data_IF_564036648352
#
_entry.id   IF_564036648352
#
_cell.length_a   1.000
_cell.length_b   1.000
_cell.length_c   1.000
_cell.angle_alpha   90.00
_cell.angle_beta   90.00
_cell.angle_gamma   90.00
#
_symmetry.space_group_name_H-M   'P 1'
#
loop_
_entity.id
_entity.type
_entity.pdbx_description
1 polymer ?
#
# COMPACT_ATOMS: atom_id res chain seq x y z
N UNK A 1 -2.53 9.14 -86.84
CA UNK A 1 -2.94 9.16 -86.23
C UNK A 1 -3.12 7.48 -85.26
N UNK A 2 -2.72 7.78 -83.30
CA UNK A 2 -2.51 6.66 -82.74
C UNK A 2 -1.51 5.87 -82.63
N UNK A 3 -0.60 5.57 -81.59
CA UNK A 3 -0.72 5.85 -80.24
C UNK A 3 0.23 5.40 -79.92
N UNK A 4 1.12 6.44 -79.14
CA UNK A 4 2.07 5.92 -78.09
C UNK A 4 1.43 6.32 -76.79
N UNK A 5 0.77 5.56 -76.09
CA UNK A 5 0.60 4.75 -74.30
C UNK A 5 0.84 3.45 -73.71
N UNK A 6 2.20 3.55 -73.14
CA UNK A 6 2.63 2.27 -72.85
C UNK A 6 3.88 2.82 -72.02
N UNK A 7 4.49 3.32 -71.09
CA UNK A 7 5.55 3.18 -70.31
C UNK A 7 5.49 3.78 -68.85
N UNK A 8 4.38 4.64 -68.48
CA UNK A 8 4.33 5.50 -67.74
C UNK A 8 3.74 4.83 -66.43
N UNK A 9 3.44 3.91 -66.24
CA UNK A 9 2.63 3.27 -64.90
C UNK A 9 3.58 1.99 -64.31
N UNK A 10 4.38 1.80 -64.43
CA UNK A 10 5.21 1.12 -63.62
C UNK A 10 6.02 2.01 -62.67
N UNK A 11 6.41 3.11 -62.26
CA UNK A 11 6.69 4.19 -61.88
C UNK A 11 6.13 4.49 -60.57
N UNK A 12 5.05 4.24 -60.53
CA UNK A 12 4.14 4.91 -59.31
C UNK A 12 3.59 3.97 -58.23
N UNK A 13 4.12 2.57 -58.37
CA UNK A 13 3.52 1.78 -57.56
C UNK A 13 4.75 0.89 -56.69
N UNK A 14 5.64 1.42 -56.55
CA UNK A 14 7.05 1.30 -55.47
C UNK A 14 7.50 2.58 -54.91
N UNK A 15 6.51 3.45 -54.51
CA UNK A 15 6.68 4.42 -53.67
C UNK A 15 5.50 4.69 -52.34
N UNK A 16 4.73 3.95 -51.95
CA UNK A 16 4.13 3.62 -51.15
C UNK A 16 4.30 2.61 -49.99
N UNK A 17 5.53 1.83 -49.72
CA UNK A 17 6.02 0.60 -49.31
C UNK A 17 6.91 1.26 -47.89
N UNK A 18 7.06 2.25 -47.77
CA UNK A 18 7.94 2.66 -46.32
C UNK A 18 7.19 3.68 -45.58
N UNK A 19 5.87 3.22 -45.02
CA UNK A 19 5.76 3.10 -43.72
C UNK A 19 6.60 2.64 -42.73
N UNK A 20 7.02 3.79 -42.06
CA UNK A 20 7.91 3.27 -41.08
C UNK A 20 6.95 2.87 -39.64
N UNK A 21 6.60 1.75 -39.27
CA UNK A 21 6.39 1.23 -38.37
C UNK A 21 6.96 2.33 -37.28
N UNK A 22 6.21 3.22 -36.60
CA UNK A 22 6.53 3.82 -35.18
C UNK A 22 6.56 2.78 -34.11
N UNK A 23 7.40 1.45 -33.96
CA UNK A 23 6.84 1.18 -33.14
C UNK A 23 7.17 1.87 -31.53
N UNK A 24 5.81 2.32 -31.38
CA UNK A 24 5.85 2.98 -30.19
C UNK A 24 6.08 2.01 -28.68
N UNK A 25 7.29 1.79 -28.45
CA UNK A 25 7.10 1.05 -27.47
C UNK A 25 6.89 1.80 -26.44
N UNK A 26 6.00 1.77 -25.12
CA UNK A 26 5.52 2.31 -24.35
C UNK A 26 6.54 2.14 -23.17
N UNK A 27 7.03 3.36 -22.39
CA UNK A 27 7.91 3.43 -21.74
C UNK A 27 7.42 2.56 -20.44
N UNK A 28 7.81 1.15 -20.32
CA UNK A 28 7.54 0.77 -18.74
C UNK A 28 7.53 1.63 -17.59
N UNK A 29 6.26 1.79 -16.77
CA UNK A 29 6.27 2.15 -15.94
C UNK A 29 7.56 2.15 -14.64
N UNK A 30 8.09 3.67 -14.03
CA UNK A 30 9.25 2.93 -13.12
C UNK A 30 8.60 2.97 -11.51
N UNK A 31 9.44 1.91 -11.06
CA UNK A 31 8.71 1.83 -9.67
C UNK A 31 8.50 2.77 -8.61
N UNK A 32 9.18 4.05 -9.05
CA UNK A 32 8.96 5.22 -8.44
C UNK A 32 7.75 5.84 -8.85
N UNK A 33 7.10 6.16 -9.94
CA UNK A 33 5.75 6.37 -10.87
C UNK A 33 4.29 5.62 -9.82
N UNK A 34 4.17 4.52 -9.87
CA UNK A 34 3.92 3.31 -9.60
C UNK A 34 3.42 3.54 -7.96
N UNK A 35 4.41 3.58 -7.29
CA UNK A 35 4.22 3.66 -5.60
C UNK A 35 3.64 5.17 -5.65
N UNK A 36 4.13 6.20 -6.13
CA UNK A 36 3.88 7.47 -6.27
C UNK A 36 2.36 7.49 -6.57
N UNK A 37 1.45 6.65 -7.35
CA UNK A 37 0.20 6.76 -7.74
C UNK A 37 -0.32 5.75 -7.06
N UNK A 38 0.31 5.00 -5.98
CA UNK A 38 -0.49 4.22 -4.56
C UNK A 38 -0.72 4.90 -3.58
N UNK A 39 0.32 5.54 -3.59
CA UNK A 39 0.69 6.86 -1.75
C UNK A 39 -0.64 7.85 -2.70
N UNK A 40 -0.58 8.66 -3.61
CA UNK A 40 -2.00 9.24 -4.11
C UNK A 40 -3.21 8.67 -3.58
N UNK A 41 -2.99 7.67 -4.27
CA UNK A 41 -4.38 6.61 -3.92
C UNK A 41 -4.72 6.46 -2.37
N UNK A 42 -4.17 6.13 -1.69
CA UNK A 42 -4.14 5.56 -0.30
C UNK A 42 -3.60 6.38 1.11
N UNK A 43 -3.28 7.66 0.30
CA UNK A 43 -2.75 8.45 1.24
C UNK A 43 -3.76 10.11 1.59
N UNK A 44 -4.97 9.67 2.53
CA UNK A 44 -5.60 10.68 2.54
C UNK A 44 -5.33 12.25 3.67
N UNK A 45 -6.01 12.96 3.49
CA UNK A 45 -5.68 14.22 4.47
C UNK A 45 -6.47 13.89 5.52
N UNK A 46 -7.79 13.80 5.54
CA UNK A 46 -8.72 13.51 6.58
C UNK A 46 -9.61 12.07 6.11
N UNK A 47 -9.84 11.47 7.09
CA UNK A 47 -11.05 10.30 6.92
C UNK A 47 -11.56 9.91 8.36
N UNK A 48 -12.90 9.96 8.17
CA UNK A 48 -13.95 9.19 9.30
C UNK A 48 -14.31 7.81 9.06
N UNK A 49 -13.61 6.92 9.62
CA UNK A 49 -14.46 5.26 9.34
C UNK A 49 -14.76 4.86 10.32
N UNK A 50 -15.56 3.83 9.84
CA UNK A 50 -16.77 2.71 10.72
C UNK A 50 -15.79 1.39 10.20
N UNK A 51 -15.05 0.63 11.59
CA UNK A 51 -14.20 -0.62 11.26
C UNK A 51 -14.59 -1.54 12.16
N UNK A 52 -14.68 -3.04 11.50
CA UNK A 52 -14.85 -4.24 12.00
C UNK A 52 -13.68 -4.95 12.04
N UNK A 53 -13.25 -5.17 13.10
CA UNK A 53 -11.63 -6.16 13.01
C UNK A 53 -12.47 -7.58 13.99
N UNK A 54 -11.96 -8.53 12.95
CA UNK A 54 -11.77 -9.94 13.04
C UNK A 54 -10.70 -10.29 13.59
N UNK A 55 -11.08 -11.10 14.91
CA UNK A 55 -9.32 -11.59 15.56
C UNK A 55 -9.83 -13.47 15.67
N UNK A 56 -8.86 -14.01 14.65
CA UNK A 56 -8.95 -15.48 15.05
C UNK A 56 -7.30 -16.07 15.38
N UNK A 57 -8.05 -16.48 17.29
CA UNK A 57 -6.58 -17.38 17.52
C UNK A 57 -6.63 -18.63 18.16
N UNK A 58 -6.61 -19.61 17.24
CA UNK A 58 -6.92 -20.83 16.86
C UNK A 58 -8.61 -21.40 17.26
N UNK A 59 -9.15 -21.98 18.05
CA UNK A 59 -10.62 -21.71 17.91
C UNK A 59 -11.38 -20.51 18.49
N UNK A 60 -10.53 -19.39 19.02
CA UNK A 60 -11.35 -18.28 19.51
C UNK A 60 -11.33 -17.23 18.07
N UNK A 61 -12.60 -16.81 18.56
CA UNK A 61 -13.56 -15.53 17.64
C UNK A 61 -13.25 -14.49 18.23
N UNK A 62 -13.36 -13.38 17.80
CA UNK A 62 -13.03 -11.86 18.68
C UNK A 62 -13.65 -11.06 17.95
N UNK A 63 -14.66 -9.99 18.28
CA UNK A 63 -14.74 -9.39 16.68
C UNK A 63 -15.01 -7.80 17.74
N UNK A 64 -14.27 -7.30 17.47
CA UNK A 64 -14.00 -5.45 17.83
C UNK A 64 -14.67 -4.78 16.91
N UNK A 65 -15.45 -3.55 17.31
CA UNK A 65 -16.14 -2.41 16.11
C UNK A 65 -15.48 -1.32 16.88
N UNK A 66 -15.29 -0.64 15.92
CA UNK A 66 -14.83 0.87 16.26
C UNK A 66 -14.89 2.06 14.98
N UNK A 67 -14.85 2.97 15.89
CA UNK A 67 -14.94 3.92 14.58
C UNK A 67 -13.70 5.02 15.04
N UNK A 68 -12.98 5.92 13.91
CA UNK A 68 -11.72 6.52 13.93
C UNK A 68 -12.41 7.70 13.10
N UNK A 69 -11.40 8.97 13.83
CA UNK A 69 -11.26 10.01 12.98
C UNK A 69 -9.69 10.62 12.81
N UNK A 70 -9.32 10.82 11.54
CA UNK A 70 -7.93 10.78 11.52
C UNK A 70 -7.48 11.79 10.61
N UNK A 71 -6.37 12.42 10.86
CA UNK A 71 -5.75 13.20 9.58
C UNK A 71 -4.51 12.85 9.34
N UNK A 72 -3.92 13.47 8.80
CA UNK A 72 -2.22 12.63 8.12
C UNK A 72 -1.05 12.67 9.27
N UNK A 73 -1.19 13.12 10.99
CA UNK A 73 -0.41 12.98 11.41
C UNK A 73 -1.09 12.28 13.46
N UNK A 74 -2.35 12.42 12.82
CA UNK A 74 -3.69 12.21 14.49
C UNK A 74 -4.65 11.52 14.21
N UNK A 75 -4.48 10.56 14.89
CA UNK A 75 -6.04 9.53 15.12
C UNK A 75 -6.83 9.62 16.83
N UNK A 76 -7.63 9.73 16.09
CA UNK A 76 -8.78 9.28 17.78
C UNK A 76 -9.79 7.89 16.95
N UNK A 77 -9.13 7.10 17.51
CA UNK A 77 -9.99 5.45 17.36
C UNK A 77 -10.54 5.24 18.88
N UNK A 78 -12.51 4.90 18.86
CA UNK A 78 -12.96 4.68 19.88
C UNK A 78 -13.72 3.39 19.66
N UNK A 79 -13.83 2.11 20.35
CA UNK A 79 -13.94 0.94 20.22
C UNK A 79 -15.82 1.14 20.75
N UNK A 80 -16.44 0.64 19.90
CA UNK A 80 -17.66 0.89 19.62
C UNK A 80 -18.59 -1.08 20.07
N UNK A 81 -17.34 -1.62 20.01
CA UNK A 81 -17.92 -3.38 21.16
C UNK A 81 -18.40 -3.21 22.11
N UNK A 82 -19.21 -4.23 23.02
CA UNK A 82 -19.70 -3.86 24.17
C UNK A 82 -18.53 -4.75 25.17
N UNK A 83 -17.69 -5.32 24.87
CA UNK A 83 -16.36 -5.78 25.52
C UNK A 83 -14.99 -4.25 25.92
N UNK A 84 -15.01 -3.32 24.71
CA UNK A 84 -14.24 -2.62 24.87
C UNK A 84 -14.63 -1.24 25.07
N UNK A 85 -15.81 -0.59 24.97
CA UNK A 85 -17.05 0.31 24.75
C UNK A 85 -16.24 1.64 25.59
N UNK A 86 -16.00 2.33 24.85
CA UNK A 86 -15.36 3.69 25.00
C UNK A 86 -14.02 3.69 25.34
N UNK A 87 -13.14 2.66 25.25
CA UNK A 87 -11.86 2.56 25.13
C UNK A 87 -11.19 3.23 24.06
N UNK A 88 -10.29 4.09 24.52
CA UNK A 88 -10.03 5.12 23.24
C UNK A 88 -8.79 4.93 22.55
N UNK A 89 -7.96 5.05 21.65
CA UNK A 89 -6.72 5.43 21.09
C UNK A 89 -6.48 6.48 20.28
N UNK A 90 -5.58 7.70 21.00
CA UNK A 90 -5.04 8.63 20.85
C UNK A 90 -3.56 8.48 20.25
N UNK A 91 -3.68 8.33 18.96
CA UNK A 91 -2.28 8.55 18.05
C UNK A 91 -1.96 10.46 18.34
N UNK A 92 -1.50 11.16 18.75
CA UNK A 92 -0.49 12.55 17.86
C UNK A 92 0.78 12.89 17.71
N UNK A 93 1.29 12.56 16.60
CA UNK A 93 2.36 13.00 15.77
C UNK A 93 2.84 10.98 16.31
N UNK A 94 3.79 11.50 16.76
CA UNK A 94 4.91 10.04 17.76
C UNK A 94 4.55 9.66 18.76
N UNK A 95 3.57 10.00 18.94
CA UNK A 95 3.15 9.56 20.53
C UNK A 95 1.49 8.67 20.46
N UNK A 96 1.57 7.59 21.16
CA UNK A 96 0.48 6.77 21.10
C UNK A 96 0.07 6.72 22.67
N UNK A 97 -1.39 7.04 23.49
CA UNK A 97 -2.05 6.65 24.07
C UNK A 97 -3.26 5.80 24.43
N UNK A 98 -3.65 4.90 25.03
CA UNK A 98 -4.81 4.28 24.91
C UNK A 98 -5.70 5.48 26.73
N UNK A 99 -6.96 4.76 26.78
CA UNK A 99 -7.63 5.45 27.46
C UNK A 99 -8.67 4.30 27.97
N UNK A 100 -8.94 3.61 29.12
CA UNK A 100 -9.76 2.51 29.73
C UNK A 100 -10.42 3.13 30.13
N UNK A 101 -12.34 3.47 30.08
CA UNK A 101 -13.04 4.62 30.71
C UNK A 101 -13.54 3.57 32.56
N UNK A 102 -13.48 2.23 32.30
CA UNK A 102 -13.99 1.72 33.31
C UNK A 102 -13.01 1.81 34.80
N UNK A 103 -11.70 1.98 34.26
CA UNK A 103 -10.70 2.67 35.26
C UNK A 103 -10.36 4.11 35.39
N UNK A 104 -10.46 4.55 34.17
CA UNK A 104 -10.38 6.14 34.04
C UNK A 104 -9.08 6.32 33.35
N UNK A 105 -8.32 4.93 33.42
CA UNK A 105 -6.79 4.89 33.41
C UNK A 105 -6.10 5.50 32.00
N UNK A 106 -5.49 6.57 31.74
CA UNK A 106 -4.41 6.60 30.27
C UNK A 106 -3.04 6.00 30.74
N UNK A 107 -3.09 5.09 29.50
CA UNK A 107 -1.59 4.79 29.46
C UNK A 107 -0.91 5.08 28.01
N UNK A 108 0.31 5.65 28.00
CA UNK A 108 1.44 5.92 26.95
C UNK A 108 2.07 4.67 26.62
N UNK A 109 1.48 4.26 25.33
CA UNK A 109 2.07 3.10 24.68
C UNK A 109 3.64 3.61 23.74
N UNK A 110 4.79 2.90 23.97
CA UNK A 110 5.98 3.42 23.92
C UNK A 110 7.20 2.36 24.30
N UNK A 111 7.83 2.17 23.42
CA UNK A 111 9.37 1.19 23.48
C UNK A 111 8.79 0.39 23.04
N UNK A 112 8.93 -1.12 24.01
CA UNK A 112 8.82 -2.15 24.14
C UNK A 112 7.56 -2.61 23.17
N UNK A 113 6.53 -2.06 23.91
CA UNK A 113 4.89 -1.90 23.74
C UNK A 113 4.11 -1.65 22.24
N UNK A 114 5.06 -0.91 21.57
CA UNK A 114 4.98 -0.53 20.64
C UNK A 114 4.79 -2.09 19.32
N UNK A 115 5.72 -2.84 19.51
CA UNK A 115 5.76 -4.26 19.31
C UNK A 115 4.60 -5.28 19.32
N UNK A 116 3.81 -4.45 20.71
CA UNK A 116 2.73 -5.84 20.90
C UNK A 116 1.61 -5.69 20.07
N UNK A 117 0.95 -6.67 19.81
CA UNK A 117 -0.27 -6.85 19.14
C UNK A 117 -1.33 -6.03 19.40
N UNK A 118 -1.93 -5.19 18.71
CA UNK A 118 -2.98 -3.99 19.26
C UNK A 118 -4.10 -5.06 19.66
N UNK A 119 -4.96 -4.60 20.59
CA UNK A 119 -5.87 -5.26 21.67
C UNK A 119 -5.85 -7.20 21.24
N UNK A 120 -4.47 -7.61 21.01
CA UNK A 120 -4.62 -8.70 20.69
C UNK A 120 -4.74 -9.67 18.99
N UNK A 121 -4.61 -8.33 18.34
CA UNK A 121 -4.97 -9.10 16.96
C UNK A 121 -3.20 -8.72 16.67
N UNK A 122 -3.36 -9.22 15.50
CA UNK A 122 -1.78 -9.83 14.54
C UNK A 122 -1.34 -7.84 14.36
N UNK A 123 -2.11 -7.05 14.02
CA UNK A 123 -1.22 -5.66 14.21
C UNK A 123 -1.24 -5.07 14.84
N UNK A 124 0.25 -4.88 15.50
CA UNK A 124 1.23 -4.13 16.26
C UNK A 124 0.80 -2.63 16.35
N UNK A 125 1.12 -2.31 17.83
CA UNK A 125 1.03 -0.83 18.05
C UNK A 125 1.88 0.29 16.90
N UNK A 126 3.01 -0.23 16.34
CA UNK A 126 3.72 0.35 15.61
C UNK A 126 3.33 0.55 14.52
N UNK A 127 2.39 -0.49 13.72
CA UNK A 127 1.67 -0.57 12.84
C UNK A 127 0.57 0.69 12.65
N UNK A 128 -0.15 0.68 13.53
CA UNK A 128 -1.04 1.85 13.84
C UNK A 128 -0.16 3.21 13.69
N UNK A 129 1.10 3.16 14.45
CA UNK A 129 1.67 4.38 14.10
C UNK A 129 2.35 4.99 12.87
N UNK A 130 2.60 3.72 11.99
CA UNK A 130 2.92 4.44 10.67
C UNK A 130 2.06 4.87 10.04
N UNK A 131 2.04 6.38 9.74
CA UNK A 131 1.13 7.00 8.06
C UNK A 131 1.47 7.90 7.96
N UNK A 132 3.12 7.90 7.37
CA UNK A 132 3.81 8.82 6.42
C UNK A 132 3.73 7.58 5.24
N UNK A 133 3.46 8.46 4.01
CA UNK A 133 3.99 7.82 2.34
C UNK A 133 4.78 6.94 2.49
N UNK A 134 4.65 5.93 1.66
CA UNK A 134 5.56 4.60 1.47
C UNK A 134 6.88 5.23 1.27
N UNK A 135 6.45 6.30 -0.26
CA UNK A 135 7.91 6.99 -0.82
C UNK A 135 8.90 8.15 -0.03
N UNK A 136 8.34 8.28 1.37
CA UNK A 136 8.97 8.69 1.80
C UNK A 136 9.73 8.23 2.72
N UNK A 137 9.93 6.94 3.08
CA UNK A 137 9.92 5.65 3.81
C UNK A 137 10.76 4.95 3.21
N UNK A 138 10.79 4.42 2.07
CA UNK A 138 11.10 2.89 1.37
C UNK A 138 12.08 3.28 -0.48
N UNK A 139 13.04 2.79 -0.14
CA UNK A 139 13.53 3.00 -1.96
C UNK A 139 13.05 1.58 -2.36
N UNK A 140 12.11 1.80 -3.72
CA UNK A 140 10.92 0.50 -4.26
C UNK A 140 11.79 0.26 -5.79
N UNK A 141 12.08 -1.13 -6.01
CA UNK A 141 12.20 -1.85 -7.51
C UNK A 141 11.43 -2.44 -7.68
N UNK A 142 11.13 -2.66 -9.02
CA UNK A 142 9.99 -3.67 -9.48
C UNK A 142 11.17 -4.92 -9.70
N UNK A 143 10.24 -5.85 -9.03
CA UNK A 143 11.31 -6.97 -9.02
C UNK A 143 10.94 -8.30 -9.75
N UNK A 144 9.39 -8.15 -10.58
CA UNK A 144 8.56 -8.84 -11.06
C UNK A 144 6.89 -7.87 -11.20
N UNK A 145 6.55 -8.87 -12.30
CA UNK A 145 5.26 -8.53 -12.65
C UNK A 145 4.25 -10.25 -12.36
N UNK A 146 3.53 -10.15 -11.74
CA UNK A 146 2.35 -11.36 -11.71
C UNK A 146 0.56 -10.98 -11.40
N UNK A 147 0.16 -12.19 -11.53
CA UNK A 147 -1.29 -12.49 -11.34
C UNK A 147 -1.26 -12.09 -9.77
N UNK A 148 -2.32 -11.54 -9.04
CA UNK A 148 -2.91 -12.19 -7.70
C UNK A 148 -4.31 -11.87 -7.78
N UNK A 149 -5.12 -12.47 -7.37
CA UNK A 149 -6.46 -12.85 -7.39
C UNK A 149 -7.22 -12.65 -8.65
N UNK A 150 -6.73 -13.00 -10.24
CA UNK A 150 -7.28 -12.53 -10.96
C UNK A 150 -6.93 -11.17 -11.30
N UNK A 151 -6.31 -10.51 -10.64
CA UNK A 151 -5.77 -9.14 -11.64
C UNK A 151 -3.82 -8.97 -11.68
N UNK A 152 -3.67 -8.51 -13.06
CA UNK A 152 -2.19 -8.24 -12.97
C UNK A 152 -2.24 -7.22 -12.15
N UNK A 153 -0.67 -7.53 -11.61
CA UNK A 153 -0.08 -6.76 -10.28
C UNK A 153 1.36 -6.53 -10.92
N UNK A 154 1.99 -5.10 -10.34
CA UNK A 154 3.25 -4.87 -10.48
C UNK A 154 3.94 -5.60 -9.29
N UNK A 155 5.04 -6.52 -9.00
CA UNK A 155 5.70 -6.74 -7.44
C UNK A 155 6.61 -6.08 -7.20
N UNK A 156 6.75 -4.92 -6.52
CA UNK A 156 7.47 -3.79 -6.16
C UNK A 156 8.20 -4.60 -4.47
N UNK A 157 9.57 -4.24 -4.21
CA UNK A 157 10.29 -4.70 -3.49
C UNK A 157 11.23 -3.18 -2.96
N UNK A 158 10.90 -3.45 -1.70
CA UNK A 158 10.78 -1.36 -0.94
C UNK A 158 11.76 -1.61 0.19
N UNK A 159 13.00 -1.49 0.21
CA UNK A 159 13.97 -1.20 1.17
C UNK A 159 14.28 0.32 1.95
N UNK A 160 14.07 0.26 3.29
CA UNK A 160 14.03 1.12 4.14
C UNK A 160 15.02 2.22 4.01
N UNK A 161 14.30 3.55 4.22
CA UNK A 161 16.19 4.52 3.57
C UNK A 161 16.47 4.33 4.38
N UNK A 162 17.93 5.31 4.72
CA UNK A 162 18.49 5.51 5.54
C UNK A 162 17.91 6.27 6.53
N UNK A 163 18.37 5.87 8.32
CA UNK A 163 18.07 7.32 9.14
C UNK A 163 15.97 7.42 9.20
N UNK A 164 15.37 6.83 8.78
CA UNK A 164 14.27 6.64 8.73
C UNK A 164 14.07 5.57 9.66
N UNK A 165 12.35 6.14 10.14
CA UNK A 165 11.79 4.86 11.49
C UNK A 165 11.00 4.15 11.30
N UNK A 166 11.14 2.74 10.61
CA UNK A 166 10.38 2.27 10.27
C UNK A 166 9.24 0.61 11.26
N UNK A 167 8.69 0.72 10.78
CA UNK A 167 8.18 -1.04 11.22
C UNK A 167 8.92 -1.91 10.72
N UNK A 168 9.11 -1.64 9.65
CA UNK A 168 9.99 -2.99 8.73
C UNK A 168 10.57 -2.67 7.92
N UNK A 169 11.54 -3.34 7.97
CA UNK A 169 12.68 -2.63 6.84
C UNK A 169 12.25 -3.27 5.38
N UNK A 170 12.29 -4.38 5.54
CA UNK A 170 11.93 -4.83 3.94
C UNK A 170 10.34 -4.90 3.62
N UNK A 171 10.11 -4.68 2.73
CA UNK A 171 8.47 -5.25 2.33
C UNK A 171 7.93 -5.36 0.53
N UNK A 172 7.51 -6.80 0.54
CA UNK A 172 7.25 -6.81 -1.12
C UNK A 172 5.67 -6.59 -0.93
N UNK A 173 5.92 -5.59 -1.94
CA UNK A 173 3.64 -4.87 -2.32
C UNK A 173 3.56 -5.27 -3.37
N UNK A 174 2.22 -6.17 -3.74
CA UNK A 174 1.71 -6.71 -5.05
C UNK A 174 0.95 -5.52 -5.40
N UNK A 175 1.03 -4.51 -6.06
CA UNK A 175 0.16 -3.26 -6.64
C UNK A 175 -0.31 -3.50 -7.92
N UNK A 176 -1.59 -3.09 -7.81
CA UNK A 176 -2.59 -3.79 -8.87
C UNK A 176 -2.67 -2.21 -10.25
N UNK A 177 -2.41 -2.93 -11.24
CA UNK A 177 -1.97 -2.78 -12.25
C UNK A 177 -2.84 -0.98 -13.08
N UNK A 178 -4.23 -1.46 -12.50
CA UNK A 178 -5.22 -0.55 -13.17
C UNK A 178 -5.38 0.20 -12.28
N UNK A 179 -5.72 0.42 -10.06
CA UNK A 179 -6.03 0.81 -9.55
C UNK A 179 -4.88 1.47 -8.85
N UNK A 180 -4.09 0.91 -8.67
CA UNK A 180 -2.19 1.24 -8.28
C UNK A 180 -2.92 1.40 -6.54
N UNK A 181 -3.26 -0.01 -6.14
CA UNK A 181 -3.56 0.00 -4.45
C UNK A 181 -2.94 -1.27 -4.61
N UNK A 182 -2.42 -1.41 -3.34
CA UNK A 182 -1.76 -2.77 -2.85
C UNK A 182 -3.37 -4.01 -2.17
N UNK A 183 -2.51 -4.66 -2.62
CA UNK A 183 -3.83 -6.24 -3.03
C UNK A 183 -2.98 -6.88 -2.05
N UNK A 184 -1.93 -6.96 -1.90
CA UNK A 184 -0.73 -8.37 -1.01
C UNK A 184 0.28 -7.54 -0.64
N UNK A 185 0.88 -7.75 0.56
CA UNK A 185 2.07 -7.29 1.25
C UNK A 185 2.86 -8.85 2.02
N UNK A 186 4.14 -8.46 2.12
CA UNK A 186 4.74 -9.49 2.82
C UNK A 186 6.01 -8.43 3.90
N UNK A 187 6.13 -8.71 4.98
CA UNK A 187 6.82 -7.74 5.92
C UNK A 187 8.13 -8.21 6.04
N UNK A 188 9.43 -8.08 6.12
CA UNK A 188 10.00 -8.66 6.58
C UNK A 188 11.04 -7.59 7.47
N UNK A 189 11.85 -8.84 8.47
CA UNK A 189 13.01 -8.27 9.01
C UNK A 189 14.21 -8.18 8.32
N UNK A 190 14.92 -7.06 9.30
CA UNK A 190 16.92 -6.56 8.74
C UNK A 190 17.19 -8.28 8.47
N UNK A 191 17.02 -9.01 8.89
CA UNK A 191 17.69 -10.14 9.16
C UNK A 191 17.00 -11.10 7.74
N UNK A 192 16.09 -10.88 7.13
CA UNK A 192 15.53 -11.11 5.96
C UNK A 192 14.05 -12.02 6.11
N UNK A 193 13.79 -12.26 7.77
CA UNK A 193 12.83 -13.04 8.18
C UNK A 193 11.32 -12.73 8.01
N UNK A 194 10.58 -13.46 7.33
CA UNK A 194 9.00 -12.95 6.99
C UNK A 194 8.87 -12.73 8.24
N UNK A 195 7.91 -11.73 8.62
CA UNK A 195 7.56 -11.36 10.21
C UNK A 195 5.51 -11.14 10.12
N UNK A 196 5.52 -10.46 8.62
CA UNK A 196 4.04 -10.61 8.14
C UNK A 196 3.59 -10.47 6.79
N UNK A 197 2.33 -11.35 6.73
CA UNK A 197 1.88 -11.08 5.40
C UNK A 197 0.31 -10.92 5.46
N UNK A 198 -0.40 -10.09 4.58
CA UNK A 198 -1.23 -9.63 4.41
C UNK A 198 -2.15 -9.38 2.86
N UNK A 199 -3.09 -10.12 2.78
CA UNK A 199 -3.72 -10.82 1.44
C UNK A 199 -5.16 -10.17 1.58
#
# INVERSE_FOLDING_TARGET
>A
MRKIKGFLLIGITISVLFSSLIITTAAEMTAEEIINRRDDNEYFNTAQMEAEMIIVSGSRKITKTMIALTDKKNSLVEFTNSQDRGTKFLKREDDLWMFFPDAEEIIKISGHMLNQGMMGSDFSYQDVMESDKLTDLYDFEIIKEEEFDGRPCYVLEGIAREGVKVSYYRRVSWIDRERFIGLKEELYTQSGRLLKETK
#
